data_IF_743221355221
#
_entry.id   IF_743221355221
#
_cell.length_a   1.000
_cell.length_b   1.000
_cell.length_c   1.000
_cell.angle_alpha   90.00
_cell.angle_beta   90.00
_cell.angle_gamma   90.00
#
_symmetry.space_group_name_H-M   'P 1'
#
loop_
_entity.id
_entity.type
_entity.pdbx_description
1 polymer ?
#
# COMPACT_ATOMS: atom_id res chain seq x y z
N UNK A 1 -6.07 21.25 24.38
CA UNK A 1 -5.56 22.02 26.05
C UNK A 1 -6.45 21.14 27.01
N UNK A 2 -4.91 20.83 27.87
CA UNK A 2 -5.72 19.59 28.91
C UNK A 2 -6.86 20.47 30.01
N UNK A 3 -7.42 19.85 30.79
CA UNK A 3 -8.45 19.81 31.49
C UNK A 3 -8.63 20.77 33.04
N UNK A 4 -8.61 21.90 33.51
CA UNK A 4 -8.35 22.20 35.07
C UNK A 4 -7.39 21.21 36.14
N UNK A 5 -8.34 20.50 36.50
CA UNK A 5 -8.15 19.06 36.85
C UNK A 5 -6.97 18.33 36.50
N UNK A 6 -6.24 18.60 35.53
CA UNK A 6 -4.93 18.10 35.03
C UNK A 6 -4.21 18.97 35.70
N UNK A 7 -4.23 20.40 35.08
CA UNK A 7 -3.33 21.19 35.96
C UNK A 7 -3.00 21.50 37.27
N UNK A 8 -4.37 21.45 38.16
CA UNK A 8 -4.45 21.35 39.66
C UNK A 8 -3.33 20.36 40.46
N UNK A 9 -3.68 18.90 39.26
CA UNK A 9 -2.38 18.04 39.92
C UNK A 9 -0.93 18.08 39.55
N UNK A 10 -0.82 18.11 38.44
CA UNK A 10 0.25 18.86 37.70
C UNK A 10 0.97 20.05 38.90
N UNK A 11 0.74 21.12 38.93
CA UNK A 11 0.47 22.41 39.40
C UNK A 11 1.17 21.90 41.59
N UNK A 12 0.42 20.47 41.64
CA UNK A 12 0.31 19.97 43.03
C UNK A 12 1.79 19.17 43.26
N UNK A 13 2.40 18.03 41.81
CA UNK A 13 3.43 17.82 41.68
C UNK A 13 3.09 16.48 42.15
N UNK A 14 1.48 16.39 41.86
CA UNK A 14 0.57 14.79 41.81
C UNK A 14 0.73 13.53 40.60
N UNK A 15 0.98 14.43 39.53
CA UNK A 15 1.46 13.77 38.50
C UNK A 15 3.03 12.88 38.28
N UNK A 16 3.30 13.10 39.26
CA UNK A 16 4.80 12.25 39.75
C UNK A 16 4.09 10.89 40.04
N UNK A 17 3.22 10.66 40.97
CA UNK A 17 2.60 9.62 41.45
C UNK A 17 2.11 8.66 40.13
N UNK A 18 2.38 7.14 40.18
CA UNK A 18 2.26 6.50 39.39
C UNK A 18 0.48 6.32 39.38
N UNK A 19 -0.02 6.19 40.68
CA UNK A 19 -1.43 5.65 40.41
C UNK A 19 -2.04 6.66 39.83
N UNK A 20 -2.07 8.22 40.33
CA UNK A 20 -2.39 9.52 40.05
C UNK A 20 -2.37 9.41 38.52
N UNK A 21 -1.00 9.16 37.51
CA UNK A 21 -1.29 9.01 36.41
C UNK A 21 -2.31 8.34 35.97
N UNK A 22 -2.31 7.03 36.22
CA UNK A 22 -2.77 6.07 35.69
C UNK A 22 -4.38 6.25 35.63
N UNK A 23 -4.85 6.68 36.79
CA UNK A 23 -6.23 7.20 37.08
C UNK A 23 -6.49 8.42 36.11
N UNK A 24 -5.39 9.29 35.97
CA UNK A 24 -5.91 10.63 35.12
C UNK A 24 -5.90 10.23 33.73
N UNK A 25 -4.99 9.20 33.05
CA UNK A 25 -5.08 8.46 32.01
C UNK A 25 -6.13 7.61 31.25
N UNK A 26 -6.88 7.09 32.53
CA UNK A 26 -8.11 5.97 32.45
C UNK A 26 -9.07 7.20 32.27
N UNK A 27 -9.55 7.96 33.03
CA UNK A 27 -10.14 9.08 33.11
C UNK A 27 -10.21 9.80 31.60
N UNK A 28 -9.49 10.29 31.07
CA UNK A 28 -9.01 11.05 29.60
C UNK A 28 -9.64 9.79 28.56
N UNK A 29 -8.95 8.61 28.76
CA UNK A 29 -9.28 7.75 27.35
C UNK A 29 -10.69 7.53 27.52
N UNK A 30 -12.00 7.47 29.05
CA UNK A 30 -12.92 7.78 28.81
C UNK A 30 -13.73 8.76 28.47
N UNK A 31 -13.14 9.79 27.92
CA UNK A 31 -13.78 11.05 27.45
C UNK A 31 -14.09 10.92 25.97
N UNK A 32 -14.81 11.29 25.40
CA UNK A 32 -15.55 11.41 24.16
C UNK A 32 -14.42 12.20 22.97
N UNK A 33 -13.64 12.97 23.58
CA UNK A 33 -12.04 13.40 22.95
C UNK A 33 -11.40 12.53 22.29
N UNK A 34 -11.03 11.41 23.25
CA UNK A 34 -10.47 10.29 23.11
C UNK A 34 -10.35 9.48 21.66
N UNK A 35 -11.76 9.72 21.20
CA UNK A 35 -11.79 8.98 19.84
C UNK A 35 -11.04 9.84 18.90
N UNK A 36 -11.32 10.73 18.88
CA UNK A 36 -10.21 11.87 18.13
C UNK A 36 -8.27 11.08 18.10
N UNK A 37 -8.05 10.99 18.92
CA UNK A 37 -6.75 10.53 19.65
C UNK A 37 -6.28 9.09 19.14
N UNK A 38 -8.08 8.27 19.27
CA UNK A 38 -7.65 7.09 18.40
C UNK A 38 -7.45 6.77 17.35
N UNK A 39 -8.29 8.01 16.55
CA UNK A 39 -8.35 7.99 15.21
C UNK A 39 -7.10 8.42 14.34
N UNK A 40 -6.21 9.96 14.75
CA UNK A 40 -5.22 9.97 14.62
C UNK A 40 -4.06 8.99 15.07
N UNK A 41 -4.09 8.65 15.94
CA UNK A 41 -3.29 7.60 15.76
C UNK A 41 -2.98 6.53 15.01
N UNK A 42 -4.56 5.85 14.87
CA UNK A 42 -4.39 4.77 13.63
C UNK A 42 -4.32 5.68 12.24
N UNK A 43 -4.52 6.57 11.71
CA UNK A 43 -4.38 7.62 10.64
C UNK A 43 -3.17 7.61 10.59
N UNK A 44 -2.09 7.76 11.17
CA UNK A 44 -1.22 7.95 11.44
C UNK A 44 0.13 6.89 11.48
N UNK A 45 -0.12 6.00 12.13
CA UNK A 45 0.12 4.75 12.38
C UNK A 45 0.28 3.75 11.13
N UNK A 46 -0.87 3.71 10.89
CA UNK A 46 -1.26 2.69 9.84
C UNK A 46 -0.96 3.01 8.35
N UNK A 47 -1.05 4.60 8.14
CA UNK A 47 -0.88 5.58 6.57
C UNK A 47 -2.72 5.46 6.06
N UNK A 48 -3.61 5.16 6.93
CA UNK A 48 -4.81 5.25 6.46
C UNK A 48 -5.20 6.31 5.56
N UNK A 49 -4.24 7.38 5.40
CA UNK A 49 -4.22 8.27 3.71
C UNK A 49 -4.10 7.49 2.93
N UNK A 50 -2.92 6.66 2.94
CA UNK A 50 -2.89 6.30 1.65
C UNK A 50 -4.18 5.74 0.53
N UNK A 51 -4.93 5.33 1.47
CA UNK A 51 -6.60 4.49 0.14
C UNK A 51 -6.84 5.61 -0.48
N UNK A 52 -6.52 6.88 0.35
CA UNK A 52 -7.02 7.99 -0.69
C UNK A 52 -5.65 8.07 -2.40
N UNK A 53 -4.89 7.51 -2.19
CA UNK A 53 -3.84 7.47 -3.43
C UNK A 53 -4.18 6.33 -4.15
N UNK A 54 -5.28 5.25 -4.11
CA UNK A 54 -5.14 4.24 -4.59
C UNK A 54 -6.40 4.74 -5.58
N UNK A 55 -6.18 4.98 -6.98
CA UNK A 55 -7.32 4.98 -7.73
C UNK A 55 -8.01 3.43 -8.09
N UNK A 56 -9.30 3.09 -7.94
CA UNK A 56 -9.19 1.75 -8.22
C UNK A 56 -10.53 1.90 -9.19
N UNK A 57 -10.03 1.15 -10.53
CA UNK A 57 -10.14 0.83 -11.75
C UNK A 57 -11.81 0.91 -11.84
N UNK A 58 -12.99 1.23 -12.27
CA UNK A 58 -14.41 0.36 -12.25
C UNK A 58 -14.45 -0.32 -13.16
N UNK A 59 -14.08 -0.29 -14.29
CA UNK A 59 -13.63 -0.86 -15.58
C UNK A 59 -13.57 -2.69 -14.88
N UNK A 60 -12.84 -2.54 -13.97
CA UNK A 60 -12.35 -4.07 -12.99
C UNK A 60 -13.35 -3.86 -12.29
N UNK A 61 -13.45 -3.11 -11.18
CA UNK A 61 -14.33 -3.59 -9.93
C UNK A 61 -15.79 -2.14 -10.03
N UNK A 62 -16.55 -2.49 -10.76
CA UNK A 62 -17.84 -1.70 -10.88
C UNK A 62 -18.60 -1.87 -9.83
N UNK A 63 -18.20 -2.22 -8.71
CA UNK A 63 -19.31 -2.05 -7.20
C UNK A 63 -18.82 -0.99 -6.38
N UNK A 64 -17.57 -0.83 -6.67
CA UNK A 64 -16.74 -0.36 -5.64
C UNK A 64 -16.82 1.46 -6.06
N UNK A 65 -16.74 2.38 -4.78
CA UNK A 65 -17.36 3.41 -5.02
C UNK A 65 -15.99 3.79 -3.75
N UNK A 66 -15.88 5.37 -3.53
CA UNK A 66 -14.87 6.39 -2.66
C UNK A 66 -16.14 6.37 -1.30
N UNK A 67 -17.37 6.31 -1.15
CA UNK A 67 -18.10 5.27 -0.19
C UNK A 67 -17.65 4.56 0.65
N UNK A 68 -17.22 2.95 -0.28
CA UNK A 68 -16.73 2.20 0.79
C UNK A 68 -15.06 2.54 1.64
N UNK A 69 -14.49 3.10 0.39
CA UNK A 69 -13.24 4.08 0.93
C UNK A 69 -13.04 4.23 2.05
N UNK A 70 -13.95 5.40 2.60
CA UNK A 70 -14.32 5.77 3.94
C UNK A 70 -15.04 5.06 4.95
N UNK A 71 -15.37 3.40 4.42
CA UNK A 71 -16.52 2.66 5.45
C UNK A 71 -15.44 1.75 5.61
N UNK A 72 -14.13 1.24 4.96
CA UNK A 72 -13.01 0.59 5.14
C UNK A 72 -11.87 1.17 6.00
N UNK A 73 -11.86 2.99 5.77
CA UNK A 73 -11.12 3.95 6.73
C UNK A 73 -11.89 3.47 8.08
N UNK A 74 -12.85 3.52 8.18
CA UNK A 74 -13.43 3.99 9.55
C UNK A 74 -13.68 2.29 10.27
N UNK A 75 -13.80 1.24 9.39
CA UNK A 75 -13.74 0.25 9.78
C UNK A 75 -12.24 0.26 11.19
N UNK A 76 -11.41 0.11 10.46
CA UNK A 76 -10.03 0.88 11.19
C UNK A 76 -9.84 1.40 12.53
N UNK A 77 -10.53 2.40 11.78
CA UNK A 77 -10.28 3.39 13.08
C UNK A 77 -11.23 2.94 14.40
N UNK A 78 -12.52 2.27 14.23
CA UNK A 78 -13.24 1.70 14.75
C UNK A 78 -13.04 0.89 15.94
N UNK A 79 -12.03 -0.18 14.99
CA UNK A 79 -11.58 -1.50 15.65
C UNK A 79 -10.18 -0.73 16.33
N UNK A 80 -9.17 -0.17 15.98
CA UNK A 80 -8.24 0.46 17.22
C UNK A 80 -9.30 1.14 18.44
N UNK A 81 -9.50 1.61 18.27
CA UNK A 81 -10.65 2.52 19.44
C UNK A 81 -11.66 1.21 20.09
N UNK A 82 -11.84 0.04 19.74
CA UNK A 82 -12.07 -0.99 20.77
C UNK A 82 -11.67 -1.51 21.52
N UNK A 83 -10.30 -1.99 20.75
CA UNK A 83 -9.06 -2.42 21.33
C UNK A 83 -8.73 -2.19 22.34
N UNK A 84 -8.29 -0.33 22.06
CA UNK A 84 -7.73 0.38 23.21
C UNK A 84 -8.80 0.97 24.37
N UNK A 85 -10.19 1.17 24.21
CA UNK A 85 -11.12 1.30 25.12
C UNK A 85 -11.61 0.50 26.25
N UNK A 86 -11.21 -1.17 25.16
CA UNK A 86 -11.82 -2.25 25.93
C UNK A 86 -10.75 -2.95 26.26
N UNK A 87 -9.72 -2.15 26.44
CA UNK A 87 -8.28 -2.78 26.87
C UNK A 87 -8.03 -4.20 26.56
N UNK A 88 -8.05 -4.56 25.72
CA UNK A 88 -8.22 -5.63 25.08
C UNK A 88 -6.76 -5.92 24.54
N UNK A 89 -6.56 -7.49 24.44
CA UNK A 89 -4.74 -7.74 23.93
C UNK A 89 -4.28 -6.80 22.76
N UNK A 90 -3.09 -6.58 22.81
CA UNK A 90 -2.68 -5.77 21.04
C UNK A 90 -2.79 -7.37 20.06
N UNK A 91 -2.63 -8.23 20.84
CA UNK A 91 -3.25 -9.61 19.21
C UNK A 91 -4.35 -9.49 19.01
N UNK A 92 -4.93 -8.89 19.31
CA UNK A 92 -6.35 -8.86 18.53
C UNK A 92 -6.03 -8.05 17.18
N UNK A 93 -5.00 -7.28 16.86
CA UNK A 93 -4.44 -6.89 15.63
C UNK A 93 -4.39 -7.56 14.72
N UNK A 94 -3.70 -9.06 15.03
CA UNK A 94 -2.86 -9.95 14.59
C UNK A 94 -4.92 -11.21 13.86
N UNK A 95 -5.16 -11.72 15.28
CA UNK A 95 -6.59 -12.67 15.00
C UNK A 95 -7.26 -11.87 16.16
N UNK A 96 -9.23 -11.74 15.94
CA UNK A 96 -10.13 -11.03 16.40
C UNK A 96 -11.17 -11.72 15.70
N UNK A 97 -11.68 -12.16 17.27
CA UNK A 97 -13.25 -12.46 16.76
C UNK A 97 -14.13 -12.10 16.31
N UNK A 98 -14.08 -10.96 15.94
CA UNK A 98 -14.59 -9.35 15.80
C UNK A 98 -14.91 -8.85 14.40
N UNK A 99 -15.42 -8.38 13.97
CA UNK A 99 -14.55 -7.08 13.27
C UNK A 99 -15.86 -5.69 13.38
N UNK A 100 -15.49 -4.28 13.06
CA UNK A 100 -16.27 -3.11 13.13
C UNK A 100 -16.88 -2.69 11.29
N UNK A 101 -17.91 -3.23 11.72
CA UNK A 101 -19.05 -2.96 10.28
C UNK A 101 -20.20 -2.37 10.25
N UNK A 102 -20.16 -1.43 9.06
CA UNK A 102 -21.56 -0.96 8.52
C UNK A 102 -22.36 -2.07 7.85
N UNK A 103 -23.61 -1.27 7.35
CA UNK A 103 -24.04 -2.54 6.25
C UNK A 103 -23.83 -2.55 4.91
N UNK A 104 -23.06 -1.19 4.40
CA UNK A 104 -21.95 -1.21 3.14
C UNK A 104 -21.10 -2.02 3.29
N UNK A 105 -20.09 -2.29 4.33
CA UNK A 105 -19.10 -2.99 4.50
C UNK A 105 -19.21 -4.33 4.76
N UNK A 106 -20.26 -4.58 5.67
CA UNK A 106 -20.93 -6.22 5.78
C UNK A 106 -21.23 -6.46 4.41
N UNK A 107 -21.83 -5.99 3.42
CA UNK A 107 -22.32 -6.02 2.25
C UNK A 107 -21.50 -6.56 1.10
N UNK A 108 -20.50 -5.79 1.17
CA UNK A 108 -18.86 -5.99 0.32
C UNK A 108 -18.12 -7.15 1.07
N UNK A 109 -18.20 -7.58 2.36
CA UNK A 109 -16.95 -8.73 3.19
C UNK A 109 -18.29 -10.21 2.67
N UNK A 110 -19.77 -9.63 2.60
CA UNK A 110 -20.51 -11.04 2.43
C UNK A 110 -21.14 -11.51 3.81
N UNK A 111 -20.94 -10.72 5.03
CA UNK A 111 -21.18 -11.08 6.10
C UNK A 111 -22.97 -10.18 6.42
N UNK A 112 -23.54 -11.06 6.90
CA UNK A 112 -25.32 -10.87 7.39
C UNK A 112 -25.50 -9.71 8.45
N UNK A 113 -25.44 -8.63 7.98
CA UNK A 113 -26.05 -7.64 9.52
C UNK A 113 -27.10 -6.93 9.40
N UNK A 114 -27.68 -6.87 10.28
CA UNK A 114 -29.03 -6.38 10.68
C UNK A 114 -29.35 -4.40 9.06
N UNK A 115 -30.57 -3.75 9.18
CA UNK A 115 -30.38 -2.75 8.84
C UNK A 115 -30.06 -2.00 9.93
N UNK A 116 -28.77 -0.85 9.64
CA UNK A 116 -28.41 0.08 10.53
C UNK A 116 -27.10 0.74 9.19
N UNK A 117 -27.49 1.95 10.22
CA UNK A 117 -26.29 3.02 9.21
C UNK A 117 -24.81 3.18 9.77
N UNK A 118 -24.89 3.29 11.40
CA UNK A 118 -23.74 2.88 11.95
C UNK A 118 -22.83 1.77 12.07
N UNK A 119 -20.89 2.39 12.27
CA UNK A 119 -20.48 1.06 12.13
C UNK A 119 -20.50 0.74 13.69
N UNK A 120 -20.51 -0.81 14.10
CA UNK A 120 -21.05 -1.38 14.86
C UNK A 120 -19.83 -2.81 15.10
N UNK A 121 -19.40 -3.28 16.08
CA UNK A 121 -19.04 -4.69 16.50
C UNK A 121 -19.67 -5.69 16.34
N UNK A 122 -19.68 -6.33 15.30
CA UNK A 122 -19.85 -7.47 14.42
C UNK A 122 -19.13 -8.98 15.27
N UNK A 123 -19.43 -9.87 15.87
CA UNK A 123 -18.90 -11.23 16.27
C UNK A 123 -18.90 -12.01 15.46
N UNK A 124 -17.59 -13.08 14.68
CA UNK A 124 -17.11 -12.96 13.86
C UNK A 124 -17.51 -14.67 13.63
N UNK A 125 -18.20 -15.54 13.06
CA UNK A 125 -18.49 -17.08 12.96
C UNK A 125 -16.87 -17.87 13.17
N UNK A 126 -17.15 -19.01 14.12
CA UNK A 126 -15.94 -20.15 14.09
C UNK A 126 -15.43 -20.04 12.62
N UNK A 127 -14.14 -19.91 12.51
CA UNK A 127 -12.99 -20.40 11.21
C UNK A 127 -13.61 -19.39 10.20
N UNK A 128 -14.10 -18.26 10.58
CA UNK A 128 -14.03 -16.53 9.87
C UNK A 128 -12.30 -16.84 9.54
N UNK A 129 -11.80 -15.88 8.23
CA UNK A 129 -10.87 -16.06 7.49
C UNK A 129 -10.58 -14.03 8.14
N UNK A 130 -11.97 -13.62 8.03
CA UNK A 130 -11.84 -12.33 8.76
C UNK A 130 -11.52 -11.92 10.19
N UNK A 131 -11.22 -10.83 10.68
CA UNK A 131 -10.68 -10.59 11.86
C UNK A 131 -9.34 -10.02 12.34
N UNK A 132 -8.92 -8.71 13.09
CA UNK A 132 -7.71 -8.30 12.93
C UNK A 132 -7.13 -7.90 11.21
N UNK A 133 -6.31 -6.85 11.82
CA UNK A 133 -5.56 -5.70 10.72
C UNK A 133 -5.26 -6.07 8.96
N UNK A 134 -4.47 -7.41 9.42
CA UNK A 134 -4.39 -7.77 8.33
C UNK A 134 -4.96 -7.96 7.22
N UNK A 135 -6.57 -8.45 7.41
CA UNK A 135 -7.73 -8.75 6.87
C UNK A 135 -8.61 -7.63 6.37
N UNK A 136 -8.52 -6.26 7.20
CA UNK A 136 -9.37 -5.70 6.41
C UNK A 136 -8.75 -4.81 5.58
N UNK A 137 -9.95 -4.20 4.55
CA UNK A 137 -10.05 -3.42 3.43
C UNK A 137 -9.00 -2.27 2.91
N UNK A 138 -8.92 -1.57 4.31
CA UNK A 138 -8.12 -0.44 4.29
C UNK A 138 -6.07 -0.40 3.98
N UNK A 139 -6.23 -2.30 4.66
CA UNK A 139 -5.07 -3.01 4.41
C UNK A 139 -4.37 -2.99 3.27
N UNK A 140 -5.98 -4.13 2.67
CA UNK A 140 -5.63 -4.49 1.09
C UNK A 140 -5.50 -4.06 0.12
N UNK A 141 -6.07 -2.85 0.42
CA UNK A 141 -6.32 -1.65 -0.73
C UNK A 141 -5.19 -0.31 -0.75
N UNK A 142 -4.95 -0.63 0.29
CA UNK A 142 -3.87 0.54 0.58
C UNK A 142 -2.42 0.27 -0.19
N UNK A 143 -2.38 -1.36 -0.14
CA UNK A 143 -1.39 -2.10 -0.45
C UNK A 143 -1.54 -2.56 -1.99
N UNK A 144 -2.14 -1.90 -2.80
CA UNK A 144 -2.49 -2.38 -4.10
C UNK A 144 -2.06 -2.00 -4.92
N UNK A 145 -2.35 -1.59 -6.36
CA UNK A 145 -2.24 -0.55 -7.44
C UNK A 145 -3.85 -0.16 -7.95
N UNK A 146 -4.73 -0.86 -7.56
CA UNK A 146 -6.43 -0.29 -7.56
C UNK A 146 -6.77 -1.61 -9.41
N UNK A 147 -6.25 -1.91 -9.45
CA UNK A 147 -6.88 -3.07 -10.07
C UNK A 147 -6.44 -4.65 -9.70
N UNK A 148 -5.06 -4.94 -8.81
CA UNK A 148 -4.82 -5.94 -8.42
C UNK A 148 -4.24 -6.07 -7.33
N UNK A 149 -3.98 -7.29 -6.38
CA UNK A 149 -3.36 -6.99 -5.17
C UNK A 149 -2.07 -6.85 -5.67
N UNK A 150 -0.90 -6.69 -4.32
CA UNK A 150 0.65 -6.18 -4.67
C UNK A 150 1.03 -7.13 -3.01
N UNK A 151 1.62 -8.26 -3.46
CA UNK A 151 2.10 -8.43 -2.60
C UNK A 151 3.40 -8.25 -2.08
N UNK A 152 4.29 -7.40 -2.17
CA UNK A 152 5.56 -6.87 -2.03
C UNK A 152 5.39 -5.07 -0.95
N UNK A 153 4.19 -4.76 -1.50
CA UNK A 153 3.90 -3.65 -1.18
C UNK A 153 3.23 -3.89 0.56
N UNK A 154 2.13 -5.39 0.40
CA UNK A 154 1.95 -5.69 2.13
C UNK A 154 3.15 -6.18 2.11
N UNK A 155 3.83 -6.74 2.14
CA UNK A 155 4.99 -7.09 3.07
C UNK A 155 6.03 -5.99 3.50
N UNK A 156 6.14 -4.72 2.73
CA UNK A 156 6.53 -3.84 3.11
C UNK A 156 6.41 -3.06 4.18
N UNK A 157 5.11 -2.85 4.06
CA UNK A 157 3.73 -2.18 4.96
C UNK A 157 3.93 -3.13 6.18
N UNK A 158 4.24 -4.43 6.43
CA UNK A 158 4.30 -5.33 7.53
C UNK A 158 5.49 -5.41 8.86
N UNK A 159 6.20 -5.23 7.66
CA UNK A 159 7.90 -4.80 8.29
C UNK A 159 7.99 -3.47 8.95
N UNK A 160 7.93 -2.33 8.09
CA UNK A 160 7.29 -1.15 8.69
C UNK A 160 6.33 -0.65 9.38
N UNK A 161 5.38 -1.10 9.87
CA UNK A 161 4.16 -0.11 10.12
C UNK A 161 4.00 -1.56 11.41
N UNK A 162 4.31 -2.82 11.45
CA UNK A 162 4.07 -3.94 12.77
C UNK A 162 5.67 -4.48 12.97
N UNK A 163 6.73 -4.61 12.72
CA UNK A 163 7.82 -4.96 13.32
C UNK A 163 8.80 -3.99 13.33
N UNK A 164 8.93 -2.72 13.01
CA UNK A 164 9.72 -1.44 13.38
C UNK A 164 11.33 -2.02 12.36
N UNK A 165 10.86 -3.03 11.30
CA UNK A 165 12.12 -3.12 10.36
C UNK A 165 11.50 -3.50 8.96
N UNK A 166 11.86 -0.96 8.67
CA UNK A 166 11.82 -1.50 7.06
C UNK A 166 12.47 -1.41 6.18
N UNK A 167 12.30 -2.19 5.02
CA UNK A 167 13.49 -2.49 4.01
C UNK A 167 14.07 -1.06 3.45
N UNK A 168 15.25 -1.34 3.06
CA UNK A 168 16.42 -0.86 2.48
C UNK A 168 15.99 -0.21 1.27
N UNK A 169 15.94 1.65 1.05
CA UNK A 169 15.10 2.05 -0.06
C UNK A 169 15.23 1.44 -1.22
N UNK A 170 14.59 1.36 -2.50
CA UNK A 170 15.02 0.76 -3.52
C UNK A 170 16.31 1.94 -3.65
N UNK A 171 17.27 0.94 -4.97
CA UNK A 171 18.66 2.16 -5.15
C UNK A 171 17.78 2.96 -6.39
N UNK A 172 18.79 3.95 -6.58
CA UNK A 172 17.86 5.26 -7.36
C UNK A 172 17.77 4.95 -8.94
N UNK A 173 18.24 3.61 -9.57
CA UNK A 173 17.61 3.51 -10.90
C UNK A 173 17.37 2.08 -11.28
N UNK A 174 16.40 1.44 -10.48
CA UNK A 174 15.74 0.12 -10.78
C UNK A 174 14.69 0.84 -11.50
N UNK A 175 14.31 0.45 -12.75
CA UNK A 175 13.05 0.26 -13.45
C UNK A 175 12.04 -0.48 -12.92
N UNK A 176 10.44 -0.04 -12.74
CA UNK A 176 9.21 -0.70 -12.59
C UNK A 176 9.62 -1.81 -13.00
N UNK A 177 9.07 -2.71 -12.65
CA UNK A 177 8.35 -4.50 -12.87
C UNK A 177 7.20 -4.64 -13.71
N UNK A 178 7.98 -4.86 -14.85
CA UNK A 178 6.87 -5.32 -16.07
C UNK A 178 6.46 -6.77 -16.15
N UNK A 179 5.21 -6.97 -15.85
CA UNK A 179 4.28 -7.82 -15.76
C UNK A 179 4.18 -8.80 -16.66
N UNK A 180 4.89 -8.83 -18.12
CA UNK A 180 5.08 -9.19 -18.98
C UNK A 180 6.43 -10.28 -18.68
N UNK A 181 7.65 -9.99 -17.79
CA UNK A 181 8.74 -10.57 -17.81
C UNK A 181 8.86 -11.02 -16.30
N UNK A 182 8.33 -12.22 -16.31
CA UNK A 182 8.77 -13.19 -15.16
C UNK A 182 9.92 -13.62 -14.34
N UNK A 183 11.17 -13.03 -15.35
CA UNK A 183 12.16 -13.16 -14.96
C UNK A 183 12.82 -12.24 -14.52
N UNK A 184 12.61 -11.00 -14.45
CA UNK A 184 12.89 -10.03 -13.68
C UNK A 184 12.39 -9.62 -11.98
N UNK A 185 11.29 -10.55 -11.70
CA UNK A 185 11.00 -10.58 -10.35
C UNK A 185 12.03 -11.58 -9.24
N UNK A 186 13.12 -12.53 -10.40
CA UNK A 186 14.05 -13.11 -9.73
C UNK A 186 15.45 -12.87 -9.36
N UNK A 187 15.19 -11.31 -10.41
CA UNK A 187 16.62 -10.73 -10.46
C UNK A 187 16.91 -9.74 -9.62
N UNK A 188 15.12 -8.70 -9.39
CA UNK A 188 15.28 -7.96 -7.99
C UNK A 188 15.60 -8.37 -6.80
N UNK A 189 14.67 -9.59 -6.63
CA UNK A 189 14.89 -10.26 -5.10
C UNK A 189 16.51 -10.52 -4.96
N UNK A 190 17.64 -11.08 -5.96
CA UNK A 190 18.52 -11.63 -6.03
C UNK A 190 19.48 -10.22 -5.66
N UNK A 191 18.91 -9.02 -5.92
CA UNK A 191 19.60 -7.62 -6.12
C UNK A 191 19.20 -7.03 -4.88
N UNK A 192 18.00 -7.27 -4.09
CA UNK A 192 17.66 -6.88 -2.97
C UNK A 192 18.11 -7.63 -1.69
N UNK A 193 18.54 -9.05 -1.96
CA UNK A 193 19.16 -9.66 -0.80
C UNK A 193 20.62 -9.68 -1.04
N UNK A 194 21.00 -9.40 -1.87
CA UNK A 194 23.02 -9.16 -1.47
C UNK A 194 23.76 -10.14 -1.89
N UNK A 195 22.85 -11.09 -2.84
CA UNK A 195 24.05 -12.23 -2.52
C UNK A 195 24.32 -12.01 -4.33
N UNK A 196 25.79 -11.45 -4.10
CA UNK A 196 26.72 -11.05 -5.36
C UNK A 196 26.21 -12.85 -6.16
N UNK A 197 26.44 -12.55 -7.58
CA UNK A 197 25.86 -14.04 -8.16
C UNK A 197 27.74 -14.76 -8.25
N UNK A 198 27.80 -16.32 -7.82
CA UNK A 198 28.52 -17.15 -8.19
C UNK A 198 29.05 -17.12 -9.68
N UNK A 199 29.86 -16.64 -10.04
CA UNK A 199 30.43 -16.65 -11.63
C UNK A 199 30.70 -18.19 -11.47
N UNK A 200 29.91 -18.64 -12.20
CA UNK A 200 30.25 -20.40 -12.41
C UNK A 200 29.02 -21.33 -12.95
N UNK A 201 28.83 -20.95 -14.22
CA UNK A 201 28.48 -21.97 -15.37
C UNK A 201 27.58 -20.91 -16.79
N UNK A 202 28.95 -20.81 -16.97
CA UNK A 202 28.22 -20.70 -18.66
C UNK A 202 29.73 -21.17 -19.18
N UNK A 203 29.54 -22.80 -19.11
CA UNK A 203 30.21 -23.57 -20.21
C UNK A 203 29.41 -25.18 -20.50
N UNK A 204 28.54 -25.29 -21.42
CA UNK A 204 28.09 -26.23 -22.06
C UNK A 204 27.22 -26.31 -22.86
N UNK A 205 27.12 -25.81 -24.02
CA UNK A 205 26.20 -26.30 -25.77
C UNK A 205 27.23 -26.30 -26.20
N UNK A 206 27.59 -27.44 -27.02
CA UNK A 206 28.51 -27.51 -28.34
C UNK A 206 28.13 -27.31 -29.30
N UNK A 207 28.38 -26.71 -30.67
CA UNK A 207 27.98 -26.53 -31.88
C UNK A 207 27.61 -27.90 -32.94
N UNK A 208 26.64 -28.46 -33.44
CA UNK A 208 26.09 -29.29 -34.42
C UNK A 208 24.90 -29.09 -34.60
N UNK A 209 24.34 -28.20 -35.70
CA UNK A 209 23.67 -28.57 -35.94
C UNK A 209 23.12 -27.11 -37.49
N UNK A 210 23.50 -28.22 -39.14
CA UNK A 210 22.95 -27.07 -40.04
C UNK A 210 23.91 -26.20 -40.73
N UNK A 211 24.66 -26.98 -41.68
CA UNK A 211 24.98 -26.11 -43.11
C UNK A 211 23.99 -27.13 -43.80
N UNK A 212 23.22 -26.94 -44.78
CA UNK A 212 23.19 -26.87 -45.62
C UNK A 212 22.16 -25.70 -46.59
N UNK A 213 21.86 -25.07 -47.77
CA UNK A 213 23.34 -25.03 -48.58
C UNK A 213 22.04 -24.09 -49.89
N UNK A 214 22.61 -23.91 -50.53
CA UNK A 214 22.77 -22.98 -52.14
C UNK A 214 21.33 -21.21 -51.68
N UNK A 215 21.50 -20.27 -52.39
CA UNK A 215 23.06 -19.82 -53.83
C UNK A 215 22.32 -19.49 -54.95
N UNK A 216 22.06 -18.61 -55.48
CA UNK A 216 21.69 -17.33 -56.91
C UNK A 216 22.09 -16.22 -56.65
N UNK A 217 23.28 -16.21 -57.33
CA UNK A 217 23.88 -14.70 -58.90
C UNK A 217 23.03 -13.62 -58.57
N UNK A 218 24.38 -12.26 -58.87
CA UNK A 218 23.72 -11.50 -59.18
C UNK A 218 23.08 -10.72 -60.25
N UNK A 219 22.73 -9.33 -60.58
CA UNK A 219 22.87 -8.48 -61.52
C UNK A 219 22.46 -6.93 -61.89
N UNK A 220 23.70 -5.93 -61.20
CA UNK A 220 23.97 -5.12 -62.06
C UNK A 220 23.30 -4.15 -62.35
N UNK A 221 24.28 -2.86 -62.58
CA UNK A 221 24.30 -1.38 -63.10
C UNK A 221 22.95 -0.42 -62.84
N UNK A 222 22.92 0.45 -62.46
CA UNK A 222 24.23 1.28 -62.95
C UNK A 222 23.73 3.23 -62.73
N UNK A 223 25.03 4.28 -62.35
CA UNK A 223 24.75 5.04 -63.03
C UNK A 223 24.33 6.48 -62.24
N UNK A 224 24.95 7.75 -62.57
CA UNK A 224 25.05 8.33 -61.64
C UNK A 224 24.82 9.99 -61.48
N UNK A 225 24.89 10.47 -60.50
CA UNK A 225 25.50 12.00 -60.62
C UNK A 225 24.62 13.36 -59.76
N UNK A 226 25.39 14.14 -59.43
CA UNK A 226 24.68 15.53 -58.75
C UNK A 226 24.15 15.65 -57.45
N UNK A 227 24.46 16.22 -56.43
CA UNK A 227 25.14 17.44 -56.00
C UNK A 227 24.18 18.50 -55.67
N UNK A 228 23.68 18.74 -54.32
CA UNK A 228 24.55 20.41 -54.02
C UNK A 228 23.76 20.11 -52.70
N UNK A 229 25.36 20.48 -51.65
CA UNK A 229 25.23 21.59 -50.30
C UNK A 229 25.04 22.87 -50.54
N UNK A 230 24.87 23.19 -49.76
CA UNK A 230 24.79 24.98 -49.39
C UNK A 230 23.52 25.05 -49.67
N UNK A 231 22.88 26.83 -48.80
CA UNK A 231 23.07 26.93 -47.90
C UNK A 231 22.22 27.52 -46.80
N UNK A 232 22.21 27.85 -45.63
CA UNK A 232 22.19 28.85 -44.47
C UNK A 232 20.56 29.08 -44.03
N UNK A 233 19.93 29.36 -43.00
CA UNK A 233 20.15 30.59 -42.26
C UNK A 233 19.17 31.97 -42.32
N UNK A 234 18.83 32.29 -41.67
CA UNK A 234 17.97 33.46 -41.15
C UNK A 234 16.92 33.69 -42.37
N UNK A 235 15.55 34.25 -41.08
CA UNK A 235 15.23 35.14 -40.34
C UNK A 235 13.71 35.44 -39.67
N UNK A 236 13.06 34.62 -38.82
CA UNK A 236 12.16 35.65 -38.28
C UNK A 236 11.30 36.56 -38.27
N UNK A 237 10.34 36.27 -37.95
CA UNK A 237 9.05 37.22 -37.28
C UNK A 237 7.91 36.74 -37.46
N UNK A 238 6.72 36.66 -36.45
CA UNK A 238 5.60 36.25 -36.60
C UNK A 238 4.74 37.83 -36.91
N UNK A 239 3.75 38.26 -36.36
CA UNK A 239 2.66 37.43 -35.92
C UNK A 239 1.17 37.42 -36.56
N UNK A 240 0.29 36.91 -35.66
CA UNK A 240 -0.69 37.12 -35.64
C UNK A 240 -2.18 36.67 -36.43
N UNK A 241 -3.69 36.62 -35.76
CA UNK A 241 -5.14 36.17 -36.36
C UNK A 241 -5.55 35.25 -37.32
N UNK A 242 -6.48 34.30 -37.06
CA UNK A 242 -7.52 34.47 -36.17
C UNK A 242 -8.24 33.79 -35.99
#
# INVERSE_FOLDING_TARGET
>A
MPDDRLFQLAGKGRLTDQAVRQAQVRRMLKDPRARQFANHFADQWLDLPALDRVAVNPEFHPTFDDRLKRDMRDETRHFFAEILNADLSALNLLKSDFAMLNRRLAGHYGIPLPPGGDMQRVKLSEGSHRGGLLTQGSFLLSNSNGEDSHPIKRAVWVLDRLLDDPPAPPPPDVPDLDPSRPNLAKAVTEAATGSAPQEGSLQQLSPADRSVGGGVRELRRGGPVADRRHRTSKEKTGPTAR
#
